data_IF_459208946816
#
_entry.id   IF_459208946816
#
_cell.length_a   1.000
_cell.length_b   1.000
_cell.length_c   1.000
_cell.angle_alpha   90.00
_cell.angle_beta   90.00
_cell.angle_gamma   90.00
#
_symmetry.space_group_name_H-M   'P 1'
#
loop_
_entity.id
_entity.type
_entity.pdbx_description
1 polymer ?
#
# COMPACT_ATOMS: atom_id res chain seq x y z
N UNK A 1 11.14 13.37 -21.37
CA UNK A 1 10.68 12.45 -21.29
C UNK A 1 10.09 12.27 -19.41
N UNK A 2 9.30 11.96 -18.93
CA UNK A 2 8.97 11.78 -17.51
C UNK A 2 7.99 10.60 -17.71
N UNK A 3 9.08 9.55 -17.96
CA UNK A 3 8.54 7.94 -18.06
C UNK A 3 9.35 7.32 -17.12
N UNK A 4 10.23 7.98 -16.35
CA UNK A 4 10.74 7.22 -15.31
C UNK A 4 10.01 6.73 -13.83
N UNK A 5 8.84 6.86 -13.82
CA UNK A 5 8.21 5.86 -12.31
C UNK A 5 8.92 5.52 -11.38
N UNK A 6 10.33 4.54 -11.50
CA UNK A 6 11.21 3.67 -11.09
C UNK A 6 12.38 4.92 -10.94
N UNK A 7 13.31 5.06 -10.09
CA UNK A 7 14.64 5.83 -10.51
C UNK A 7 15.75 4.60 -10.94
N UNK A 8 15.15 3.40 -10.81
CA UNK A 8 16.59 2.88 -10.66
C UNK A 8 15.30 1.34 -11.40
N UNK A 9 16.13 0.81 -11.78
CA UNK A 9 15.66 -0.86 -12.40
C UNK A 9 15.65 -1.68 -11.35
N UNK A 10 14.52 -2.43 -11.18
CA UNK A 10 14.14 -3.87 -10.14
C UNK A 10 14.01 -5.01 -10.91
N UNK A 11 14.35 -5.34 -12.17
CA UNK A 11 14.56 -6.42 -12.58
C UNK A 11 15.86 -7.21 -11.89
N UNK A 12 15.69 -8.75 -11.73
CA UNK A 12 16.03 -9.27 -11.27
C UNK A 12 16.74 -8.94 -9.90
N UNK A 13 15.75 -8.19 -8.89
CA UNK A 13 15.84 -8.28 -7.51
C UNK A 13 14.53 -8.65 -6.68
N UNK A 14 14.83 -8.90 -5.57
CA UNK A 14 13.58 -8.92 -4.44
C UNK A 14 13.12 -7.59 -4.34
N UNK A 15 11.60 -7.16 -4.13
CA UNK A 15 11.34 -6.20 -4.15
C UNK A 15 10.34 -6.38 -3.15
N UNK A 16 10.21 -5.70 -1.84
CA UNK A 16 9.01 -5.40 -1.21
C UNK A 16 8.34 -4.29 -0.85
N UNK A 17 7.03 -4.06 -1.63
CA UNK A 17 5.89 -2.91 -1.61
C UNK A 17 5.69 -2.53 -0.29
N UNK A 18 6.07 -1.09 0.08
CA UNK A 18 5.77 -0.58 1.92
C UNK A 18 4.39 -0.07 1.17
N UNK A 19 3.08 -0.28 1.84
CA UNK A 19 1.42 0.55 1.75
C UNK A 19 1.25 0.93 3.33
N UNK A 20 0.77 2.26 3.40
CA UNK A 20 0.01 2.09 4.82
C UNK A 20 -0.87 1.80 4.98
N UNK A 21 -2.07 1.74 4.03
CA UNK A 21 -3.69 1.01 3.95
C UNK A 21 -3.57 0.23 2.73
N UNK A 22 -4.48 -1.28 2.30
CA UNK A 22 -5.43 -1.50 1.64
C UNK A 22 -6.56 -1.79 2.10
N UNK A 23 -7.00 -0.79 1.26
CA UNK A 23 -8.84 -0.53 1.30
C UNK A 23 -8.86 -1.21 -0.07
N UNK A 24 -9.77 -1.23 -1.02
CA UNK A 24 -10.55 -1.84 -1.83
C UNK A 24 -9.18 -2.85 -2.61
N UNK A 25 -8.16 -2.32 -2.77
CA UNK A 25 -7.16 -3.05 -3.66
C UNK A 25 -7.07 -2.87 -4.98
N UNK A 26 -7.82 -1.87 -5.69
CA UNK A 26 -7.67 -1.62 -6.92
C UNK A 26 -6.60 -0.93 -7.63
N UNK A 27 -6.28 -0.03 -6.99
CA UNK A 27 -4.63 0.39 -7.20
C UNK A 27 -3.64 0.01 -6.96
N UNK A 28 -3.52 -1.20 -5.72
CA UNK A 28 -2.65 -2.05 -5.71
C UNK A 28 -2.48 -2.90 -6.99
N UNK A 29 -3.63 -3.49 -6.84
CA UNK A 29 -3.57 -4.77 -8.08
C UNK A 29 -3.03 -4.02 -9.74
N UNK A 30 -3.03 -2.98 -10.20
CA UNK A 30 -3.01 -2.23 -11.15
C UNK A 30 -1.37 -2.09 -10.91
N UNK A 31 -0.73 -1.70 -9.48
CA UNK A 31 1.19 -1.67 -9.15
C UNK A 31 1.15 -2.62 -9.57
N UNK A 32 0.73 -3.79 -8.62
CA UNK A 32 1.51 -5.22 -8.44
C UNK A 32 1.40 -5.55 -10.30
N UNK A 33 0.66 -6.03 -10.82
CA UNK A 33 0.68 -6.30 -11.95
C UNK A 33 1.67 -4.88 -13.39
N UNK A 34 1.88 -4.32 -12.96
CA UNK A 34 2.55 -3.37 -13.61
C UNK A 34 4.17 -3.32 -13.15
N UNK A 35 4.54 -3.05 -11.63
CA UNK A 35 6.09 -3.67 -11.09
C UNK A 35 5.72 -5.58 -11.54
N UNK A 36 4.91 -6.46 -11.76
CA UNK A 36 5.61 -8.32 -12.44
C UNK A 36 6.15 -8.03 -13.51
N UNK A 37 5.81 -6.57 -14.58
CA UNK A 37 6.04 -6.88 -15.89
C UNK A 37 7.20 -6.09 -16.36
N UNK A 38 8.02 -5.65 -14.82
CA UNK A 38 9.51 -5.02 -14.84
C UNK A 38 10.62 -6.28 -14.54
N UNK A 39 9.63 -7.52 -14.30
CA UNK A 39 10.57 -8.86 -14.08
C UNK A 39 11.02 -8.74 -12.59
N UNK A 40 11.09 -8.35 -11.61
CA UNK A 40 11.46 -8.88 -10.19
C UNK A 40 12.02 -9.83 -10.43
N UNK A 41 13.25 -10.02 -9.09
CA UNK A 41 13.09 -12.01 -8.59
C UNK A 41 12.18 -12.29 -8.20
N UNK A 42 11.50 -11.17 -7.06
CA UNK A 42 10.55 -11.47 -6.13
C UNK A 42 9.64 -9.82 -5.99
N UNK A 43 8.60 -10.25 -5.82
CA UNK A 43 7.52 -8.93 -5.34
C UNK A 43 7.14 -9.32 -4.39
N UNK A 44 6.84 -8.43 -2.81
CA UNK A 44 5.85 -8.99 -1.70
C UNK A 44 5.37 -7.90 -1.33
N UNK A 45 4.61 -7.58 -0.78
CA UNK A 45 3.29 -6.61 -0.13
C UNK A 45 4.04 -6.56 1.24
N UNK A 46 4.26 -5.37 2.05
CA UNK A 46 3.93 -5.12 3.26
C UNK A 46 2.87 -4.12 3.59
N UNK A 47 2.07 -4.25 4.38
CA UNK A 47 0.91 -3.05 4.58
C UNK A 47 0.67 -3.20 6.12
N UNK A 48 0.76 -2.08 6.63
CA UNK A 48 0.49 -1.32 8.09
C UNK A 48 -1.25 -1.82 8.55
N UNK A 49 -2.05 -1.33 7.66
CA UNK A 49 -3.20 -1.32 7.88
C UNK A 49 -4.23 -2.17 6.35
N UNK A 50 -5.36 -3.12 6.76
CA UNK A 50 -5.91 -3.53 5.81
C UNK A 50 -7.79 -3.74 5.91
N UNK A 51 -8.11 -3.31 5.05
CA UNK A 51 -10.01 -2.75 5.37
C UNK A 51 -10.31 -4.04 4.74
N UNK A 52 -10.09 -5.64 5.30
CA UNK A 52 -11.03 -6.50 4.26
C UNK A 52 -12.20 -6.48 4.02
N UNK A 53 -13.31 -5.56 4.22
CA UNK A 53 -14.85 -5.50 4.54
C UNK A 53 -14.71 -4.76 3.01
N UNK A 54 -13.72 -3.93 2.62
CA UNK A 54 -13.91 -3.07 1.83
C UNK A 54 -13.45 -3.96 0.20
N UNK A 55 -12.93 -5.05 -0.03
CA UNK A 55 -12.04 -5.69 -0.80
C UNK A 55 -12.70 -5.73 -1.85
N UNK A 56 -12.38 -5.33 -2.87
CA UNK A 56 -13.04 -5.92 -4.37
C UNK A 56 -12.27 -6.32 -4.98
N UNK A 57 -10.52 -6.75 -5.14
CA UNK A 57 -9.70 -7.58 -5.58
C UNK A 57 -8.99 -8.34 -4.54
N UNK A 58 -9.18 -9.08 -4.90
CA UNK A 58 -8.01 -10.22 -3.99
C UNK A 58 -6.56 -9.87 -4.13
N UNK A 59 -6.00 -9.53 -3.06
CA UNK A 59 -4.51 -9.01 -2.87
C UNK A 59 -3.75 -10.11 -1.61
N UNK A 60 -3.14 -10.68 -2.02
CA UNK A 60 -2.14 -11.47 -0.92
C UNK A 60 -1.07 -10.00 -0.32
N UNK A 61 -1.19 -10.04 1.07
CA UNK A 61 -0.28 -9.31 1.62
C UNK A 61 1.09 -10.36 2.44
N UNK A 62 1.80 -10.04 2.08
CA UNK A 62 2.70 -11.18 2.56
C UNK A 62 3.33 -10.89 4.32
N UNK A 63 3.55 -9.20 4.45
CA UNK A 63 3.48 -8.57 5.81
C UNK A 63 2.37 -7.85 6.21
N UNK A 64 1.51 -7.97 7.37
CA UNK A 64 -0.07 -7.37 7.65
C UNK A 64 0.41 -6.77 9.07
N UNK A 65 0.78 -5.32 9.41
CA UNK A 65 0.59 -5.02 10.48
C UNK A 65 -0.47 -5.21 11.31
N UNK A 66 -1.96 -4.86 10.97
CA UNK A 66 -3.35 -5.61 11.72
C UNK A 66 -4.68 -5.02 10.53
N UNK A 67 -5.53 -5.57 10.91
CA UNK A 67 -7.02 -5.18 10.03
C UNK A 67 -7.62 -4.30 10.88
N UNK A 68 -8.18 -3.37 9.96
CA UNK A 68 -9.14 -2.06 10.78
C UNK A 68 -10.69 -2.52 10.08
N UNK A 69 -11.72 -2.06 10.73
CA UNK A 69 -12.75 -1.85 10.48
C UNK A 69 -12.99 -0.92 9.10
N UNK A 70 -14.25 -0.59 8.37
CA UNK A 70 -14.26 -0.01 7.56
C UNK A 70 -14.78 1.44 8.23
N UNK A 71 -13.51 2.30 8.86
CA UNK A 71 -13.69 3.65 9.22
C UNK A 71 -12.28 4.40 8.72
N UNK A 72 -12.57 5.67 8.68
CA UNK A 72 -11.69 6.51 8.09
C UNK A 72 -10.43 6.68 9.25
N UNK A 73 -9.11 6.71 8.72
CA UNK A 73 -8.01 6.90 9.69
C UNK A 73 -7.06 7.88 9.39
N UNK A 74 -6.51 8.54 9.94
CA UNK A 74 -5.48 9.43 10.02
C UNK A 74 -4.44 9.26 10.90
N UNK A 75 -3.04 10.25 10.91
CA UNK A 75 -1.90 10.09 12.14
C UNK A 75 -0.94 8.60 11.24
N UNK A 76 0.31 8.56 11.75
CA UNK A 76 1.08 7.66 11.41
C UNK A 76 1.40 8.07 10.02
N UNK A 77 1.60 9.07 9.60
CA UNK A 77 1.56 9.39 7.57
C UNK A 77 0.77 9.49 6.41
N UNK A 78 -0.67 9.34 7.52
CA UNK A 78 -2.01 9.03 7.06
C UNK A 78 -2.54 10.36 7.34
N UNK A 79 -3.18 10.41 6.15
CA UNK A 79 -3.68 12.04 6.08
C UNK A 79 -5.41 11.97 5.84
N UNK A 80 -5.77 13.61 6.23
CA UNK A 80 -7.31 13.68 5.95
C UNK A 80 -6.67 15.36 4.88
N UNK A 81 -7.09 15.61 3.67
CA UNK A 81 -6.23 17.20 3.71
C UNK A 81 -5.27 17.38 3.71
N UNK A 82 -3.83 16.43 3.60
CA UNK A 82 -2.99 17.11 3.87
C UNK A 82 -2.39 17.10 5.26
N UNK A 83 -3.78 17.37 5.95
CA UNK A 83 -3.63 17.01 7.76
C UNK A 83 -3.40 15.86 8.43
N UNK A 84 -2.90 15.98 9.71
CA UNK A 84 -2.69 14.54 10.67
C UNK A 84 -2.15 13.58 10.29
N UNK A 85 -1.01 14.07 9.49
CA UNK A 85 0.30 12.97 9.15
C UNK A 85 1.63 12.91 10.30
N UNK A 86 1.20 13.81 10.78
CA UNK A 86 2.47 14.12 11.99
C UNK A 86 1.41 13.25 13.55
N UNK A 87 0.35 12.72 13.45
CA UNK A 87 0.31 12.33 15.19
C UNK A 87 1.22 10.88 14.89
N UNK A 88 1.86 10.89 16.28
CA UNK A 88 2.29 9.51 16.29
C UNK A 88 1.48 8.18 16.52
N UNK A 89 0.50 8.44 16.70
CA UNK A 89 -0.57 7.35 16.57
C UNK A 89 -1.71 7.36 15.27
N UNK A 90 -2.16 6.19 15.19
CA UNK A 90 -3.39 5.95 14.11
C UNK A 90 -4.97 6.26 14.61
N UNK A 91 -5.56 6.98 14.43
CA UNK A 91 -6.65 7.68 14.97
C UNK A 91 -7.72 7.39 13.73
N UNK A 92 -9.36 6.79 14.30
CA UNK A 92 -10.41 6.97 13.77
C UNK A 92 -10.34 8.33 13.72
N UNK A 93 -11.51 8.79 12.28
CA UNK A 93 -11.66 10.43 12.23
C UNK A 93 -13.16 9.72 12.56
N UNK A 94 -13.61 11.15 13.79
CA UNK A 94 -15.19 10.61 13.86
C UNK A 94 -16.18 11.47 12.77
#
# INVERSE_FOLDING_TARGET
KINKWLSSSIKDRDVLIIEDVVDTGITLEFLLERLKKEKPSSLKLCSLTSKVSRRKKVINIDYLGFDIPDKFIVGYGLDLNEKYRNLPEIYFLK
#
